data_IF_585820218195
#
_entry.id   IF_585820218195
#
_cell.length_a   1.000
_cell.length_b   1.000
_cell.length_c   1.000
_cell.angle_alpha   90.00
_cell.angle_beta   90.00
_cell.angle_gamma   90.00
#
_symmetry.space_group_name_H-M   'P 1'
#
loop_
_entity.id
_entity.type
_entity.pdbx_description
1 polymer ?
#
# COMPACT_ATOMS: atom_id res chain seq x y z
N UNK A 1 27.47 -44.34 17.90
CA UNK A 1 28.39 -43.39 18.47
C UNK A 1 28.80 -43.13 17.27
N UNK A 2 28.12 -42.08 16.49
CA UNK A 2 28.48 -41.48 15.17
C UNK A 2 27.97 -40.42 14.47
N UNK A 3 28.23 -39.02 15.16
CA UNK A 3 28.43 -37.84 14.88
C UNK A 3 26.75 -37.55 13.97
N UNK A 4 25.86 -37.15 14.40
CA UNK A 4 25.06 -36.54 13.64
C UNK A 4 25.57 -34.99 13.73
N UNK A 5 26.19 -34.75 12.89
CA UNK A 5 26.73 -32.90 12.74
C UNK A 5 25.43 -32.09 12.21
N UNK A 6 25.46 -31.91 13.66
CA UNK A 6 24.66 -30.65 13.75
C UNK A 6 25.03 -29.47 12.42
N UNK A 7 24.54 -29.34 11.28
CA UNK A 7 25.15 -28.54 10.10
C UNK A 7 23.65 -27.85 10.79
N UNK A 8 24.44 -26.41 10.92
CA UNK A 8 23.64 -25.25 11.99
C UNK A 8 22.75 -24.96 10.39
N UNK A 9 21.25 -25.25 10.46
CA UNK A 9 20.48 -25.26 9.30
C UNK A 9 20.63 -23.86 8.41
N UNK A 10 21.12 -23.97 7.23
CA UNK A 10 21.64 -22.33 5.96
C UNK A 10 20.24 -21.59 6.42
N UNK A 11 20.59 -20.46 6.41
CA UNK A 11 19.49 -19.63 6.86
C UNK A 11 18.49 -19.57 5.77
N UNK A 12 16.85 -19.84 5.85
CA UNK A 12 16.46 -19.62 5.48
C UNK A 12 16.22 -18.39 4.25
N UNK A 13 16.78 -18.94 2.60
CA UNK A 13 16.34 -17.62 2.20
C UNK A 13 14.45 -17.20 0.97
N UNK A 14 14.12 -16.30 0.73
CA UNK A 14 13.05 -16.14 0.46
C UNK A 14 13.32 -15.63 -1.32
N UNK A 15 12.00 -15.91 -2.38
CA UNK A 15 12.98 -15.72 -3.87
C UNK A 15 11.81 -16.16 -4.91
N UNK A 16 12.56 -15.58 -6.09
CA UNK A 16 11.10 -16.40 -7.31
C UNK A 16 10.28 -14.73 -7.72
N UNK A 17 10.34 -13.96 -6.87
CA UNK A 17 10.31 -12.14 -7.47
C UNK A 17 9.86 -12.81 -8.80
N UNK A 18 8.88 -12.49 -9.67
CA UNK A 18 9.09 -12.38 -11.24
C UNK A 18 8.14 -11.05 -11.53
N UNK A 19 9.04 -10.03 -12.03
CA UNK A 19 7.87 -9.03 -12.78
C UNK A 19 6.91 -9.74 -13.60
N UNK A 20 5.88 -9.13 -13.52
CA UNK A 20 4.44 -9.57 -14.21
C UNK A 20 4.71 -9.10 -15.89
N UNK A 21 5.02 -9.94 -16.99
CA UNK A 21 5.49 -9.79 -18.39
C UNK A 21 4.42 -9.97 -18.82
N UNK A 22 3.72 -9.84 -20.23
CA UNK A 22 2.56 -9.77 -20.32
C UNK A 22 3.39 -10.71 -21.83
N UNK A 23 2.86 -11.30 -22.29
CA UNK A 23 3.36 -12.52 -23.60
C UNK A 23 4.03 -11.38 -25.25
N UNK A 24 4.65 -10.24 -24.99
CA UNK A 24 4.75 -9.10 -26.03
C UNK A 24 6.52 -9.47 -26.45
N UNK A 25 6.74 -9.91 -27.36
CA UNK A 25 8.01 -9.87 -27.92
C UNK A 25 8.64 -8.94 -27.81
N UNK A 26 10.00 -8.86 -27.10
CA UNK A 26 10.94 -7.59 -26.45
C UNK A 26 10.78 -7.62 -25.32
N UNK A 27 9.63 -7.91 -24.65
CA UNK A 27 8.85 -7.44 -23.25
C UNK A 27 7.56 -6.32 -22.89
N UNK A 28 7.52 -5.93 -24.32
CA UNK A 28 6.23 -5.47 -24.30
C UNK A 28 5.04 -6.20 -23.95
N UNK A 29 3.82 -5.25 -23.40
CA UNK A 29 3.13 -5.89 -23.52
C UNK A 29 2.06 -6.42 -24.15
N UNK A 30 1.01 -7.01 -24.19
CA UNK A 30 0.49 -7.55 -25.18
C UNK A 30 -0.71 -6.49 -26.19
N UNK A 31 -0.93 -5.45 -25.28
CA UNK A 31 -1.49 -4.28 -26.06
C UNK A 31 -0.42 -3.38 -26.62
N UNK A 32 0.49 -2.94 -26.47
CA UNK A 32 1.89 -2.49 -26.65
C UNK A 32 2.25 -3.50 -28.01
N UNK A 33 2.33 -4.70 -28.14
CA UNK A 33 2.26 -5.09 -29.44
C UNK A 33 1.72 -4.71 -30.83
N UNK A 34 0.36 -5.36 -29.72
CA UNK A 34 -0.65 -4.98 -30.91
C UNK A 34 -0.58 -3.17 -31.63
N UNK A 35 -0.39 -2.20 -30.71
CA UNK A 35 0.13 -1.13 -31.10
C UNK A 35 1.20 -1.05 -31.96
N UNK A 36 2.26 -1.64 -31.50
CA UNK A 36 3.23 -1.54 -32.24
C UNK A 36 3.01 -2.14 -33.70
N UNK A 37 2.32 -2.97 -34.11
CA UNK A 37 1.92 -4.02 -35.49
C UNK A 37 0.99 -3.45 -36.06
N UNK A 38 0.10 -2.77 -35.50
CA UNK A 38 -0.90 -1.39 -36.32
C UNK A 38 -0.03 -0.23 -36.61
N UNK A 39 0.88 0.02 -35.92
CA UNK A 39 1.78 1.44 -36.18
C UNK A 39 2.86 1.37 -37.71
N UNK A 40 2.94 -0.33 -37.44
CA UNK A 40 3.79 -1.02 -38.93
C UNK A 40 2.84 -1.20 -40.12
N UNK A 41 1.94 -1.82 -40.03
CA UNK A 41 0.69 -2.09 -40.80
C UNK A 41 -0.15 -1.13 -41.55
N UNK A 42 -0.74 0.14 -41.20
CA UNK A 42 -1.09 1.27 -41.60
C UNK A 42 0.11 1.91 -42.80
N UNK A 43 1.22 2.33 -42.45
CA UNK A 43 2.38 3.21 -43.78
C UNK A 43 2.11 1.64 -45.01
N UNK A 44 1.95 0.72 -44.47
CA UNK A 44 2.08 -0.39 -45.49
C UNK A 44 0.47 -0.80 -45.87
N UNK A 45 -0.34 -0.39 -45.31
CA UNK A 45 -1.82 -0.19 -46.27
C UNK A 45 -1.72 0.90 -46.93
N UNK A 46 -1.51 2.06 -46.47
CA UNK A 46 -1.33 3.55 -47.34
C UNK A 46 -0.70 4.01 -48.50
N UNK A 47 0.43 2.63 -48.80
CA UNK A 47 1.10 2.31 -50.01
C UNK A 47 0.34 1.77 -51.14
N UNK A 48 -1.28 1.30 -50.73
CA UNK A 48 -1.85 0.87 -52.24
C UNK A 48 -2.80 1.42 -52.05
N UNK A 49 -3.66 2.48 -51.33
CA UNK A 49 -4.47 3.46 -51.24
C UNK A 49 -4.21 4.88 -51.88
N UNK A 50 -3.36 5.26 -50.66
CA UNK A 50 -2.91 6.47 -50.70
C UNK A 50 -1.61 7.28 -50.72
N UNK A 51 -0.42 6.71 -51.57
CA UNK A 51 0.68 6.85 -51.70
C UNK A 51 1.09 8.00 -51.02
N UNK A 52 0.57 8.97 -51.45
CA UNK A 52 0.91 10.72 -50.44
C UNK A 52 1.25 10.17 -48.88
N UNK A 53 0.04 9.70 -48.79
CA UNK A 53 -0.03 9.55 -46.97
C UNK A 53 1.23 8.73 -45.91
N UNK A 54 1.92 8.11 -47.31
CA UNK A 54 2.94 7.06 -46.65
C UNK A 54 4.21 7.64 -45.49
N UNK A 55 4.79 8.30 -46.03
CA UNK A 55 5.32 9.00 -45.51
C UNK A 55 4.93 9.75 -44.20
N UNK A 56 4.16 10.75 -43.80
CA UNK A 56 3.92 11.26 -42.72
C UNK A 56 3.15 9.70 -41.86
N UNK A 57 2.77 8.77 -41.81
CA UNK A 57 2.16 7.85 -41.82
C UNK A 57 3.26 6.69 -41.32
N UNK A 58 5.13 6.87 -41.76
CA UNK A 58 5.83 5.79 -41.73
C UNK A 58 6.24 6.72 -40.21
N UNK A 59 6.65 8.21 -40.07
CA UNK A 59 7.08 8.68 -39.56
C UNK A 59 6.28 8.82 -38.23
N UNK A 60 5.26 8.98 -37.96
CA UNK A 60 3.92 8.62 -36.80
C UNK A 60 4.36 7.29 -36.15
N UNK A 61 4.24 6.29 -36.88
CA UNK A 61 4.63 4.95 -36.83
C UNK A 61 6.23 4.73 -35.84
N UNK A 62 7.09 5.57 -36.53
CA UNK A 62 8.56 5.21 -36.03
C UNK A 62 8.13 5.86 -34.97
N UNK A 63 7.53 7.03 -34.38
CA UNK A 63 7.36 8.03 -33.27
C UNK A 63 6.94 6.79 -32.14
N UNK A 64 5.72 6.13 -32.58
CA UNK A 64 5.16 5.45 -31.62
C UNK A 64 6.02 4.47 -31.10
N UNK A 65 6.20 3.72 -31.90
CA UNK A 65 7.08 2.50 -31.72
C UNK A 65 8.35 3.07 -30.69
N UNK A 66 8.76 3.95 -31.40
CA UNK A 66 10.22 4.74 -30.37
C UNK A 66 9.56 5.24 -28.81
N UNK A 67 8.61 5.64 -29.00
CA UNK A 67 8.19 5.91 -27.94
C UNK A 67 6.97 4.61 -26.69
N UNK A 68 7.42 3.38 -27.74
CA UNK A 68 6.74 2.22 -26.57
C UNK A 68 8.38 1.58 -26.81
N UNK A 69 8.90 1.32 -27.18
CA UNK A 69 10.63 0.80 -27.19
C UNK A 69 11.47 1.65 -25.94
N UNK A 70 11.44 2.82 -26.58
CA UNK A 70 12.18 3.73 -25.46
C UNK A 70 12.29 3.75 -24.18
N UNK A 71 12.65 3.22 -23.15
CA UNK A 71 12.42 3.00 -21.74
C UNK A 71 13.48 3.85 -21.12
N UNK A 72 12.69 4.99 -20.19
CA UNK A 72 13.36 6.07 -19.52
C UNK A 72 13.34 5.51 -18.14
N UNK A 73 13.98 5.33 -16.87
CA UNK A 73 13.93 4.86 -15.98
C UNK A 73 12.94 3.10 -15.51
N UNK A 74 12.61 2.72 -16.68
CA UNK A 74 11.57 1.60 -16.91
C UNK A 74 10.59 1.67 -17.43
N UNK A 75 9.78 3.08 -17.16
CA UNK A 75 8.58 3.15 -17.73
C UNK A 75 8.74 3.34 -19.56
N UNK A 76 7.87 3.31 -20.20
CA UNK A 76 7.95 3.68 -21.72
C UNK A 76 7.81 5.40 -22.04
N UNK A 77 8.94 5.44 -22.59
CA UNK A 77 8.71 7.21 -23.09
C UNK A 77 7.15 7.56 -23.35
N UNK A 78 6.69 6.98 -23.60
CA UNK A 78 5.05 7.22 -24.10
C UNK A 78 4.26 7.41 -22.43
N UNK A 79 4.44 6.32 -21.85
CA UNK A 79 3.67 6.99 -20.20
C UNK A 79 4.36 7.89 -19.79
N UNK A 80 5.66 8.30 -19.94
CA UNK A 80 5.75 9.69 -19.11
C UNK A 80 5.93 10.84 -19.79
N UNK A 81 5.17 10.90 -21.29
CA UNK A 81 4.86 11.85 -21.82
C UNK A 81 3.23 12.23 -21.94
N UNK A 82 2.69 11.10 -21.79
CA UNK A 82 1.11 11.29 -20.93
C UNK A 82 1.16 11.95 -19.84
N UNK A 83 1.49 10.59 -18.83
CA UNK A 83 1.67 11.86 -17.39
C UNK A 83 2.19 13.28 -17.22
N UNK A 84 3.33 13.72 -18.10
CA UNK A 84 3.57 14.75 -18.06
C UNK A 84 2.60 15.87 -18.66
N UNK A 85 2.27 15.52 -19.71
CA UNK A 85 0.79 16.12 -20.59
C UNK A 85 -0.54 16.21 -19.89
N UNK A 86 -0.87 15.20 -18.94
CA UNK A 86 -1.63 15.00 -17.75
C UNK A 86 -1.32 16.23 -16.72
N UNK A 87 -0.77 15.84 -15.82
CA UNK A 87 -0.24 17.14 -14.96
C UNK A 87 -0.09 18.15 -15.42
N UNK A 88 0.63 18.50 -16.81
CA UNK A 88 0.50 20.13 -17.07
C UNK A 88 -0.81 20.70 -17.61
N UNK A 89 -2.20 19.98 -17.99
CA UNK A 89 -3.43 20.14 -18.00
C UNK A 89 -4.11 20.14 -16.76
N UNK A 90 -3.53 19.35 -15.62
CA UNK A 90 -4.16 20.03 -14.31
C UNK A 90 -3.60 20.67 -13.59
N UNK A 91 -2.29 21.27 -13.79
CA UNK A 91 -2.14 22.13 -13.33
C UNK A 91 -2.53 23.86 -13.83
N UNK A 92 -2.57 23.65 -15.19
CA UNK A 92 -3.13 24.73 -16.52
C UNK A 92 -4.37 24.89 -15.65
N UNK A 93 -5.45 23.89 -15.64
CA UNK A 93 -6.94 24.24 -14.82
C UNK A 93 -6.57 23.97 -13.33
N UNK A 94 -5.99 24.60 -13.00
CA UNK A 94 -5.74 24.95 -11.14
C UNK A 94 -6.20 23.74 -10.16
N UNK A 95 -6.02 22.48 -10.86
CA UNK A 95 -6.37 21.01 -10.30
C UNK A 95 -5.28 20.77 -8.86
N UNK A 96 -3.87 21.44 -9.48
CA UNK A 96 -3.17 21.26 -8.46
C UNK A 96 -2.55 21.68 -7.12
N UNK A 97 -3.94 22.97 -6.78
CA UNK A 97 -3.75 23.57 -5.60
C UNK A 97 -5.18 23.77 -5.16
N UNK A 98 -5.03 23.15 -3.46
CA UNK A 98 -5.51 23.41 -2.32
C UNK A 98 -5.70 24.11 -1.48
N UNK A 99 -6.44 25.05 -1.36
CA UNK A 99 -5.94 26.33 -0.62
C UNK A 99 -7.84 26.12 0.52
N UNK A 100 -8.16 25.82 1.51
CA UNK A 100 -8.98 26.45 2.38
C UNK A 100 -8.45 28.39 2.74
N UNK A 101 -8.89 29.13 2.12
CA UNK A 101 -8.92 30.19 2.12
C UNK A 101 -10.37 30.65 2.22
N UNK A 102 -10.49 32.15 2.26
CA UNK A 102 -11.76 33.33 3.45
C UNK A 102 -12.88 32.79 2.17
N UNK A 103 -12.37 32.28 1.09
CA UNK A 103 -13.20 31.96 -0.24
C UNK A 103 -13.49 30.51 -0.56
N UNK A 104 -13.44 29.30 -0.15
CA UNK A 104 -13.44 28.20 -1.34
C UNK A 104 -14.94 27.66 -1.61
N UNK A 105 -15.20 28.41 -3.06
CA UNK A 105 -16.23 27.40 -3.91
C UNK A 105 -16.05 25.84 -4.20
N UNK A 106 -16.00 25.22 -2.67
CA UNK A 106 -15.98 23.92 -3.21
C UNK A 106 -17.84 23.08 -2.98
N UNK A 107 -17.86 22.78 -4.32
CA UNK A 107 -19.83 21.87 -3.93
C UNK A 107 -20.05 20.76 -2.69
N UNK A 108 -18.64 20.25 -2.22
CA UNK A 108 -18.56 19.35 -1.35
C UNK A 108 -17.48 19.45 -0.39
N UNK A 109 -17.73 20.23 0.82
CA UNK A 109 -17.49 20.24 1.68
C UNK A 109 -16.31 19.17 2.69
N UNK A 110 -17.19 18.10 2.62
CA UNK A 110 -16.18 16.71 3.01
C UNK A 110 -15.48 15.95 2.49
N UNK A 111 -15.59 16.28 1.24
CA UNK A 111 -14.79 15.29 0.26
C UNK A 111 -13.05 15.92 0.63
N UNK A 112 -12.37 14.64 0.73
CA UNK A 112 -10.63 14.91 0.95
C UNK A 112 -10.45 14.76 -0.43
N UNK A 113 -9.37 15.63 -1.00
CA UNK A 113 -8.39 16.20 -1.76
C UNK A 113 -7.82 15.01 -2.79
N UNK A 114 -7.84 15.62 -4.01
CA UNK A 114 -7.11 14.36 -5.15
C UNK A 114 -7.52 12.69 -4.94
N UNK A 115 -7.29 11.69 -4.98
CA UNK A 115 -7.83 10.56 -4.86
C UNK A 115 -8.60 10.08 -3.90
N UNK A 116 -8.23 11.00 -2.89
CA UNK A 116 -9.21 10.26 -1.78
C UNK A 116 -10.88 11.50 -1.62
N UNK A 117 -11.14 12.13 -2.57
CA UNK A 117 -12.11 12.65 -2.56
C UNK A 117 -13.38 11.62 -2.85
N UNK A 118 -13.41 10.64 -3.43
CA UNK A 118 -14.66 9.84 -3.73
C UNK A 118 -14.52 8.65 -2.46
N UNK A 119 -13.61 8.60 -1.55
CA UNK A 119 -13.82 7.82 -0.10
C UNK A 119 -14.92 8.65 1.10
N UNK A 120 -15.69 7.62 1.66
CA UNK A 120 -16.28 8.06 2.61
C UNK A 120 -16.26 7.17 3.68
N UNK A 121 -16.13 7.86 4.78
CA UNK A 121 -15.89 6.71 6.05
C UNK A 121 -17.70 6.23 6.72
N UNK A 122 -17.42 4.87 6.10
CA UNK A 122 -18.93 4.10 6.90
C UNK A 122 -18.73 3.73 8.38
N UNK A 123 -19.44 4.58 9.74
CA UNK A 123 -19.01 3.88 10.51
C UNK A 123 -20.34 2.84 11.16
N UNK A 124 -19.80 1.82 11.29
CA UNK A 124 -20.53 0.13 11.29
C UNK A 124 -20.21 -0.60 12.42
N UNK A 125 -21.22 -1.53 13.11
CA UNK A 125 -21.39 -2.27 14.19
C UNK A 125 -20.39 -2.99 14.13
N UNK A 126 -20.07 -3.88 14.40
CA UNK A 126 -18.91 -5.07 14.04
C UNK A 126 -19.75 -6.41 14.79
N UNK A 127 -21.09 -6.38 15.19
CA UNK A 127 -21.53 -7.26 15.80
C UNK A 127 -21.00 -7.61 16.77
N UNK A 128 -20.22 -7.31 17.70
CA UNK A 128 -19.72 -7.54 18.86
C UNK A 128 -20.00 -6.34 20.02
N UNK A 129 -20.22 -5.43 19.70
CA UNK A 129 -20.61 -4.28 20.49
C UNK A 129 -19.64 -3.26 20.43
N UNK A 130 -18.56 -3.13 19.04
CA UNK A 130 -17.47 -2.20 18.79
C UNK A 130 -17.75 -1.65 17.43
N UNK A 131 -17.51 -0.53 17.21
CA UNK A 131 -17.52 0.18 16.12
C UNK A 131 -16.20 0.30 15.84
N UNK A 132 -16.07 -0.22 14.06
CA UNK A 132 -15.25 0.20 12.84
C UNK A 132 -15.89 1.10 12.01
N UNK A 133 -14.94 1.78 11.42
CA UNK A 133 -14.87 2.09 10.17
C UNK A 133 -14.39 1.26 8.54
N UNK A 134 -15.38 1.28 7.87
CA UNK A 134 -15.57 0.76 6.00
C UNK A 134 -15.59 1.94 5.48
N UNK A 135 -14.14 2.39 4.67
CA UNK A 135 -14.22 2.97 3.75
C UNK A 135 -15.04 2.85 2.80
N UNK A 136 -15.73 3.67 1.78
CA UNK A 136 -16.62 3.20 1.10
C UNK A 136 -15.68 4.26 -0.02
N UNK A 137 -15.24 3.23 -1.12
CA UNK A 137 -15.13 4.04 -2.64
C UNK A 137 -16.39 4.47 -3.49
N UNK A 138 -16.57 5.53 -3.54
CA UNK A 138 -17.87 5.98 -4.04
C UNK A 138 -17.87 6.28 -5.83
N UNK A 139 -16.85 6.00 -6.19
CA UNK A 139 -16.36 5.70 -7.48
C UNK A 139 -16.00 4.19 -8.32
N UNK A 140 -15.88 3.20 -7.01
CA UNK A 140 -15.34 1.52 -7.23
C UNK A 140 -16.47 0.99 -7.01
N UNK A 141 -17.61 1.51 -6.13
CA UNK A 141 -18.02 0.49 -5.06
C UNK A 141 -17.86 0.14 -4.23
N UNK A 142 -16.26 -0.26 -4.14
CA UNK A 142 -15.43 -1.13 -2.83
C UNK A 142 -15.18 -0.65 -1.87
N UNK A 143 -15.09 -1.35 -0.66
CA UNK A 143 -15.30 -1.01 0.86
C UNK A 143 -13.81 -1.92 1.24
N UNK A 144 -13.65 -0.90 1.99
CA UNK A 144 -12.00 -0.91 2.78
C UNK A 144 -12.30 -0.88 4.16
N UNK A 145 -11.59 -1.64 4.46
CA UNK A 145 -11.60 -2.25 6.17
C UNK A 145 -10.12 -2.02 6.39
N UNK A 146 -9.84 -1.22 7.87
CA UNK A 146 -8.28 -0.97 8.17
C UNK A 146 -8.05 -1.47 9.43
N UNK A 147 -7.19 -2.82 9.63
CA UNK A 147 -6.79 -3.36 10.64
C UNK A 147 -5.76 -2.65 11.38
N UNK A 148 -5.56 -2.57 12.87
CA UNK A 148 -4.72 -2.24 13.64
C UNK A 148 -3.97 -2.94 13.92
N UNK A 149 -2.94 -3.25 13.57
CA UNK A 149 -1.44 -4.44 13.80
C UNK A 149 -0.47 -3.83 14.68
N UNK A 150 0.25 -4.79 15.43
CA UNK A 150 1.00 -4.80 16.01
C UNK A 150 2.29 -6.09 15.91
N UNK A 151 3.02 -6.17 14.65
CA UNK A 151 3.92 -7.08 14.51
C UNK A 151 4.87 -7.43 15.93
N UNK A 152 5.53 -8.82 16.02
CA UNK A 152 6.61 -9.42 16.71
C UNK A 152 7.82 -8.72 15.75
N UNK A 153 8.91 -8.26 16.65
CA UNK A 153 9.76 -8.12 16.61
C UNK A 153 10.64 -9.48 15.94
N UNK A 154 11.31 -9.03 14.73
CA UNK A 154 12.34 -10.55 14.15
C UNK A 154 13.61 -10.79 15.21
N UNK A 155 14.40 -9.57 15.78
CA UNK A 155 15.78 -9.45 16.47
C UNK A 155 15.85 -10.43 17.29
N UNK A 156 14.64 -10.78 17.99
CA UNK A 156 14.58 -11.28 19.34
C UNK A 156 14.06 -12.94 19.20
N UNK A 157 13.71 -12.88 17.82
CA UNK A 157 12.64 -14.25 17.60
C UNK A 157 13.57 -15.84 17.34
N UNK A 158 13.42 -16.92 17.43
CA UNK A 158 13.76 -17.60 17.13
C UNK A 158 14.06 -18.38 15.46
N UNK A 159 14.79 -18.76 14.69
CA UNK A 159 14.64 -18.46 13.20
C UNK A 159 13.47 -19.40 12.80
N UNK A 160 13.29 -20.50 13.62
CA UNK A 160 12.27 -21.64 13.07
C UNK A 160 11.11 -21.25 13.62
N UNK A 161 10.82 -19.90 14.39
CA UNK A 161 9.22 -19.34 14.13
C UNK A 161 9.22 -17.94 13.35
N UNK A 162 10.44 -17.64 13.00
CA UNK A 162 10.29 -16.48 12.20
C UNK A 162 10.12 -17.44 10.64
N UNK A 163 10.56 -18.22 10.58
CA UNK A 163 10.43 -18.97 9.28
C UNK A 163 9.13 -19.83 9.65
N UNK A 164 8.26 -19.94 10.32
CA UNK A 164 6.94 -20.42 10.56
C UNK A 164 6.14 -19.42 9.93
N UNK A 165 6.61 -17.79 10.84
CA UNK A 165 5.27 -16.78 10.86
C UNK A 165 5.36 -16.43 9.16
N UNK A 166 6.56 -16.32 8.29
CA UNK A 166 6.94 -16.03 6.85
C UNK A 166 5.95 -17.22 6.19
N UNK A 167 5.81 -18.63 6.30
CA UNK A 167 5.26 -19.42 5.86
C UNK A 167 3.77 -19.47 6.14
N UNK A 168 3.16 -18.94 7.18
CA UNK A 168 1.82 -18.84 7.55
C UNK A 168 1.33 -17.14 6.76
N UNK A 169 2.30 -16.27 6.57
CA UNK A 169 1.98 -15.02 5.92
C UNK A 169 2.00 -15.70 4.25
N UNK A 170 2.91 -16.30 3.75
CA UNK A 170 2.36 -16.97 2.40
C UNK A 170 1.25 -18.01 2.31
N UNK A 171 0.66 -18.56 3.57
CA UNK A 171 -0.68 -19.45 3.52
C UNK A 171 -1.69 -18.66 3.44
N UNK A 172 -1.61 -17.22 4.02
CA UNK A 172 -2.60 -16.38 4.20
C UNK A 172 -2.54 -15.96 3.16
N UNK A 173 -1.58 -15.08 2.03
CA UNK A 173 -1.93 -14.64 0.57
C UNK A 173 -1.83 -15.57 -0.39
N UNK A 174 -1.56 -17.03 -0.04
CA UNK A 174 -2.36 -18.33 -1.18
C UNK A 174 -4.05 -18.25 -0.84
N UNK A 175 -4.41 -18.28 0.94
CA UNK A 175 -6.27 -18.35 0.78
C UNK A 175 -6.71 -16.93 0.35
N UNK A 176 -6.28 -15.58 0.39
CA UNK A 176 -6.94 -15.01 -0.50
C UNK A 176 -7.12 -15.24 -1.79
N UNK A 177 -6.52 -16.05 -2.72
CA UNK A 177 -6.91 -16.36 -3.84
C UNK A 177 -8.58 -17.29 -3.85
N UNK A 178 -8.53 -17.61 -2.84
CA UNK A 178 -10.16 -18.68 -2.32
C UNK A 178 -11.22 -17.93 -2.21
N UNK A 179 -10.93 -15.96 -1.98
CA UNK A 179 -11.52 -14.68 -1.86
C UNK A 179 -11.99 -13.93 -3.05
N UNK A 180 -13.18 -14.27 -3.48
CA UNK A 180 -13.50 -13.59 -4.60
C UNK A 180 -13.81 -11.97 -4.31
N UNK A 181 -14.02 -11.63 -3.31
CA UNK A 181 -14.12 -10.47 -2.53
C UNK A 181 -12.86 -9.93 -2.41
N UNK A 182 -12.30 -10.11 -1.90
CA UNK A 182 -10.70 -9.49 -1.38
C UNK A 182 -9.90 -9.43 -3.42
N UNK A 183 -10.47 -7.84 -3.36
CA UNK A 183 -9.42 -7.12 -4.49
C UNK A 183 -8.13 -6.85 -4.47
N UNK A 184 -7.65 -6.75 -3.09
CA UNK A 184 -5.72 -6.21 -2.70
C UNK A 184 -5.76 -5.80 -1.28
N UNK A 185 -4.78 -6.44 -0.63
CA UNK A 185 -4.70 -5.70 0.38
C UNK A 185 -3.36 -4.99 0.56
N UNK A 186 -3.21 -3.88 1.51
CA UNK A 186 -2.32 -3.27 1.72
C UNK A 186 -1.20 -3.16 2.93
N UNK A 187 -0.19 -3.58 3.48
CA UNK A 187 0.54 -3.35 4.37
C UNK A 187 1.20 -2.01 4.45
N UNK A 188 0.95 -1.30 5.26
CA UNK A 188 1.37 -0.03 5.70
C UNK A 188 1.95 0.15 7.22
N UNK A 189 3.32 0.76 7.11
CA UNK A 189 4.18 0.62 7.88
C UNK A 189 4.40 2.26 7.63
N UNK A 190 4.17 3.09 8.86
CA UNK A 190 4.68 4.51 9.09
C UNK A 190 5.16 4.30 10.61
N UNK A 191 6.68 5.06 10.09
CA UNK A 191 7.94 4.83 10.97
C UNK A 191 8.42 6.53 11.41
N UNK A 192 8.27 7.27 12.77
CA UNK A 192 8.56 8.27 12.74
C UNK A 192 9.77 8.64 13.87
N UNK A 193 10.53 9.35 13.11
CA UNK A 193 11.74 9.60 14.21
C UNK A 193 10.98 10.39 15.23
N UNK A 194 11.34 9.50 16.44
CA UNK A 194 10.67 10.21 18.29
C UNK A 194 10.52 10.99 18.21
N UNK A 195 9.08 11.97 18.58
CA UNK A 195 8.82 12.93 19.22
C UNK A 195 8.77 12.51 20.67
N UNK A 196 9.98 12.18 21.47
CA UNK A 196 9.78 11.36 22.71
C UNK A 196 8.74 11.53 23.31
N UNK A 197 7.57 11.10 23.85
CA UNK A 197 6.32 10.81 25.06
C UNK A 197 6.25 9.42 25.21
N UNK A 198 6.26 8.41 24.21
CA UNK A 198 4.82 6.99 24.73
C UNK A 198 5.31 6.62 25.78
N UNK A 199 6.51 6.88 26.37
CA UNK A 199 6.89 6.21 27.47
C UNK A 199 6.42 6.47 28.60
N UNK A 200 6.71 8.03 29.27
CA UNK A 200 6.29 8.76 29.89
C UNK A 200 4.31 8.85 30.10
N UNK A 201 4.16 8.96 29.10
CA UNK A 201 2.74 8.97 29.09
C UNK A 201 1.79 7.78 29.09
N UNK A 202 2.18 6.76 28.74
CA UNK A 202 1.92 5.63 28.86
C UNK A 202 2.15 4.77 30.39
N UNK A 203 3.29 5.32 30.82
CA UNK A 203 3.41 4.75 32.24
C UNK A 203 2.64 5.69 33.05
N UNK A 204 2.60 7.16 33.00
CA UNK A 204 1.31 8.08 33.56
C UNK A 204 0.41 7.43 33.70
N UNK A 205 -0.20 6.89 32.91
CA UNK A 205 -1.73 6.37 32.43
C UNK A 205 -2.02 5.10 33.48
N UNK A 206 -1.08 4.26 32.78
CA UNK A 206 -1.52 2.73 33.64
C UNK A 206 -1.06 2.72 35.12
N UNK A 207 -0.29 3.62 35.72
CA UNK A 207 -0.02 3.90 37.18
C UNK A 207 -0.76 3.76 37.96
N UNK A 208 -1.40 2.80 38.56
CA UNK A 208 -2.28 2.81 39.85
C UNK A 208 -1.68 3.64 40.79
N UNK A 209 -2.97 4.99 41.57
CA UNK A 209 -2.39 5.61 42.60
C UNK A 209 -2.19 4.53 43.80
N UNK A 210 -2.53 3.40 43.95
CA UNK A 210 -2.21 2.87 45.22
C UNK A 210 -1.32 2.11 45.03
N UNK A 211 -0.27 2.11 44.09
CA UNK A 211 1.26 1.71 44.08
C UNK A 211 2.30 1.79 45.44
N UNK A 212 2.88 0.98 45.39
CA UNK A 212 4.16 1.41 46.74
C UNK A 212 4.77 2.39 45.64
N UNK A 213 5.27 3.33 47.22
CA UNK A 213 5.95 4.73 46.82
C UNK A 213 7.22 4.32 46.22
N UNK A 214 8.19 3.25 46.94
CA UNK A 214 9.26 2.35 45.93
C UNK A 214 8.84 2.20 44.25
N UNK A 215 7.81 1.63 43.86
CA UNK A 215 7.94 1.08 42.82
C UNK A 215 7.50 1.93 41.70
N UNK A 216 6.81 2.98 41.77
CA UNK A 216 6.37 4.93 41.70
C UNK A 216 8.07 5.38 41.91
N UNK A 217 9.08 5.80 41.97
CA UNK A 217 9.78 6.02 42.27
C UNK A 217 10.69 5.21 41.07
N UNK A 218 10.90 3.81 41.22
CA UNK A 218 11.90 3.21 40.24
C UNK A 218 11.05 3.53 38.75
N UNK A 219 9.81 3.50 38.40
CA UNK A 219 9.19 3.68 37.43
C UNK A 219 9.82 4.99 36.63
N UNK A 220 9.57 6.26 37.66
CA UNK A 220 9.98 7.53 37.40
C UNK A 220 11.40 7.49 36.75
N UNK A 221 12.03 7.08 37.95
CA UNK A 221 13.60 6.82 37.17
C UNK A 221 14.18 6.28 35.95
N UNK A 222 13.12 5.21 35.70
CA UNK A 222 13.32 4.00 34.58
C UNK A 222 12.83 5.43 33.50
N UNK A 223 11.74 5.84 33.60
CA UNK A 223 10.61 6.90 32.65
C UNK A 223 12.19 8.06 32.29
N UNK A 224 12.85 8.57 33.66
CA UNK A 224 14.27 9.76 33.02
C UNK A 224 15.24 8.44 32.54
N UNK A 225 15.59 7.91 32.82
CA UNK A 225 16.40 7.13 32.16
C UNK A 225 16.36 6.60 30.52
N UNK A 226 14.62 6.70 30.34
CA UNK A 226 14.26 6.05 28.94
C UNK A 226 15.00 7.19 27.95
N UNK A 227 15.93 7.27 26.72
CA UNK A 227 15.91 7.88 25.66
C UNK A 227 14.28 8.38 25.37
N UNK A 228 14.76 9.61 25.16
CA UNK A 228 13.41 10.78 24.64
C UNK A 228 13.29 9.99 22.92
N UNK A 229 14.44 8.81 22.39
CA UNK A 229 13.81 8.43 21.53
C UNK A 229 13.49 7.04 20.83
N UNK A 230 12.65 6.87 21.43
CA UNK A 230 11.87 5.57 20.60
C UNK A 230 10.85 6.03 19.47
N UNK A 231 11.50 5.48 18.59
CA UNK A 231 10.82 5.67 17.23
C UNK A 231 9.58 5.18 17.22
N UNK A 232 8.32 5.73 16.85
CA UNK A 232 7.04 5.66 17.11
C UNK A 232 6.63 4.92 15.82
N UNK A 233 6.31 3.50 16.07
CA UNK A 233 5.93 2.26 14.65
C UNK A 233 4.84 2.50 14.49
N UNK A 234 3.79 2.82 13.41
CA UNK A 234 2.03 2.06 13.66
C UNK A 234 2.00 1.51 11.75
N UNK A 235 1.36 0.38 12.27
CA UNK A 235 1.39 -0.79 10.85
C UNK A 235 -0.16 -1.29 11.13
N UNK A 236 -0.83 -1.07 10.11
CA UNK A 236 -1.89 -1.24 9.78
C UNK A 236 -1.88 -1.97 8.33
N UNK A 237 -3.35 -3.15 8.39
CA UNK A 237 -3.51 -4.09 7.35
C UNK A 237 -4.59 -3.47 6.44
N UNK A 238 -5.05 -2.40 5.14
CA UNK A 238 -6.17 -2.07 4.92
C UNK A 238 -6.56 -3.59 3.93
N UNK A 239 -7.92 -4.22 4.07
CA UNK A 239 -8.28 -4.90 3.23
C UNK A 239 -9.46 -4.57 2.12
N UNK A 240 -8.99 -4.24 1.09
CA UNK A 240 -10.05 -3.55 0.13
C UNK A 240 -10.75 -5.07 -0.50
N UNK A 241 -12.48 -5.25 -0.44
CA UNK A 241 -13.08 -5.62 -0.58
C UNK A 241 -14.13 -4.98 -1.87
N UNK A 242 -14.59 -6.00 -2.71
CA UNK A 242 -14.86 -5.76 -4.05
C UNK A 242 -16.83 -5.97 -3.86
N UNK A 243 -17.57 -5.40 -3.34
CA UNK A 243 -18.83 -6.33 -3.02
C UNK A 243 -19.72 -6.42 -4.49
N UNK A 244 -19.09 -6.50 -6.02
CA UNK A 244 -19.46 -6.58 -7.26
C UNK A 244 -19.16 -7.75 -7.12
N UNK A 245 -18.25 -8.84 -6.71
CA UNK A 245 -17.78 -10.25 -7.05
C UNK A 245 -18.47 -11.11 -5.94
N UNK A 246 -18.95 -10.58 -5.26
CA UNK A 246 -19.91 -11.25 -4.33
C UNK A 246 -20.99 -12.03 -4.94
N UNK A 247 -21.04 -13.24 -4.62
CA UNK A 247 -22.47 -13.99 -5.05
C UNK A 247 -23.14 -14.91 -4.12
N UNK A 248 -24.46 -14.85 -3.80
CA UNK A 248 -24.98 -13.38 -4.80
C UNK A 248 -24.63 -12.00 -4.69
N UNK A 249 -24.93 -11.45 -5.64
CA UNK A 249 -24.44 -9.87 -5.50
C UNK A 249 -25.09 -9.41 -4.29
N UNK A 250 -24.49 -8.37 -3.58
CA UNK A 250 -25.28 -7.68 -2.34
C UNK A 250 -26.29 -6.67 -3.12
N UNK A 251 -27.27 -6.32 -2.69
CA UNK A 251 -28.63 -5.31 -3.37
C UNK A 251 -28.39 -4.02 -3.21
N UNK A 252 -27.78 -3.59 -2.14
CA UNK A 252 -27.75 -2.44 -1.22
C UNK A 252 -26.26 -2.17 -0.65
N UNK A 253 -26.00 -1.07 -0.39
CA UNK A 253 -24.90 -0.96 0.27
C UNK A 253 -24.63 -1.20 2.12
N UNK A 254 -26.13 -1.52 2.47
CA UNK A 254 -26.25 -2.08 3.92
C UNK A 254 -25.80 -3.64 3.59
N UNK A 255 -26.18 -4.78 2.58
CA UNK A 255 -25.92 -5.73 2.37
C UNK A 255 -24.39 -5.58 1.91
N UNK A 256 -23.99 -5.04 1.29
CA UNK A 256 -22.83 -4.90 0.44
C UNK A 256 -21.84 -5.23 1.99
N UNK A 257 -21.96 -4.23 3.14
CA UNK A 257 -21.48 -4.02 4.58
C UNK A 257 -21.15 -4.95 5.03
N UNK A 258 -22.66 -5.36 5.49
CA UNK A 258 -22.89 -6.87 6.22
C UNK A 258 -21.91 -8.00 5.31
N UNK A 259 -21.51 -8.71 4.14
CA UNK A 259 -21.18 -9.21 3.73
C UNK A 259 -19.51 -8.71 4.23
N UNK A 260 -18.80 -7.63 3.84
CA UNK A 260 -17.77 -7.00 4.08
C UNK A 260 -17.55 -7.30 5.76
N UNK A 261 -18.23 -7.18 6.19
CA UNK A 261 -18.12 -7.55 7.45
C UNK A 261 -18.12 -9.23 8.16
N UNK A 262 -19.13 -10.00 7.50
CA UNK A 262 -18.90 -11.51 7.69
C UNK A 262 -17.11 -11.99 7.83
N UNK A 263 -16.47 -11.88 6.39
CA UNK A 263 -15.05 -11.88 6.71
C UNK A 263 -14.04 -11.40 7.18
N UNK A 264 -14.19 -9.97 7.13
CA UNK A 264 -13.05 -9.79 8.64
C UNK A 264 -12.77 -10.92 9.71
N UNK A 265 -13.45 -11.23 10.77
CA UNK A 265 -12.99 -11.84 11.49
C UNK A 265 -11.89 -13.16 11.50
N UNK A 266 -12.20 -13.92 9.93
CA UNK A 266 -11.54 -14.66 9.37
C UNK A 266 -10.07 -14.31 8.71
N UNK A 267 -10.11 -13.38 8.71
CA UNK A 267 -8.53 -12.81 7.78
C UNK A 267 -7.96 -12.12 9.46
N UNK A 268 -8.83 -12.02 10.36
CA UNK A 268 -7.81 -11.36 11.45
C UNK A 268 -7.37 -12.69 12.31
N UNK A 269 -8.21 -13.73 12.47
CA UNK A 269 -7.73 -14.67 12.32
C UNK A 269 -6.25 -15.48 11.91
N UNK A 270 -6.36 -15.33 10.86
CA UNK A 270 -5.45 -16.11 9.83
C UNK A 270 -4.03 -15.22 10.37
N UNK A 271 -4.79 -13.96 10.16
CA UNK A 271 -3.06 -12.69 10.59
C UNK A 271 -2.56 -13.02 11.80
N UNK A 272 -3.27 -13.44 12.99
CA UNK A 272 -2.60 -13.77 14.36
C UNK A 272 -1.52 -15.14 13.81
N UNK A 273 -2.26 -15.62 13.20
CA UNK A 273 -0.85 -16.88 12.94
C UNK A 273 0.25 -16.57 12.39
N UNK A 274 0.48 -14.91 11.56
CA UNK A 274 1.72 -14.76 11.14
C UNK A 274 2.43 -14.08 12.14
N UNK A 275 2.26 -14.16 13.25
CA UNK A 275 3.39 -13.37 14.31
C UNK A 275 3.26 -11.53 14.20
N UNK A 276 1.70 -11.16 14.03
CA UNK A 276 0.91 -10.19 14.12
C UNK A 276 0.28 -10.10 14.70
N UNK A 277 -0.32 -9.09 16.11
CA UNK A 277 -1.74 -9.16 16.65
C UNK A 277 -2.27 -8.32 16.28
N UNK A 278 -3.63 -8.07 15.82
CA UNK A 278 -4.37 -7.19 15.46
C UNK A 278 -5.17 -6.74 16.81
N UNK A 279 -4.57 -5.28 16.94
CA UNK A 279 -5.44 -4.67 18.05
C UNK A 279 -6.44 -4.31 17.75
N UNK A 280 -7.33 -4.48 16.99
CA UNK A 280 -8.48 -3.86 16.28
C UNK A 280 -9.01 -3.36 15.25
N UNK A 281 -9.99 -2.82 14.81
CA UNK A 281 -10.06 -2.90 13.26
C UNK A 281 -10.15 -0.92 13.61
N UNK A 282 -10.09 -0.11 12.77
CA UNK A 282 -10.27 1.05 12.72
C UNK A 282 -11.11 1.57 12.84
N UNK A 283 -11.41 2.53 13.71
CA UNK A 283 -12.45 3.66 14.14
C UNK A 283 -12.43 4.51 12.84
N UNK A 284 -13.40 5.55 12.80
CA UNK A 284 -13.58 6.94 11.58
C UNK A 284 -12.64 8.03 12.06
N UNK A 285 -12.93 8.30 14.02
CA UNK A 285 -11.75 9.05 14.60
C UNK A 285 -10.76 8.74 14.60
N UNK A 286 -9.98 7.34 14.93
CA UNK A 286 -8.43 6.89 14.51
C UNK A 286 -8.17 6.82 12.85
N UNK A 287 -8.71 6.71 11.75
CA UNK A 287 -8.15 6.58 10.58
C UNK A 287 -8.55 8.55 9.96
N UNK A 288 -9.28 9.59 10.47
CA UNK A 288 -9.36 11.03 10.72
C UNK A 288 -8.00 11.51 10.71
N UNK A 289 -7.46 11.25 12.13
CA UNK A 289 -5.90 11.53 12.95
C UNK A 289 -5.07 10.80 11.77
N UNK A 290 -5.25 9.43 11.80
CA UNK A 290 -4.14 9.10 10.55
C UNK A 290 -4.02 9.72 9.36
N UNK A 291 -5.38 10.26 9.03
CA UNK A 291 -4.91 10.74 7.81
C UNK A 291 -4.83 12.08 7.70
N UNK A 292 -5.07 13.42 8.91
CA UNK A 292 -4.50 14.70 9.18
C UNK A 292 -3.33 14.57 9.15
N UNK A 293 -2.38 13.12 10.29
CA UNK A 293 -1.06 13.13 10.79
C UNK A 293 -0.05 13.11 9.60
N UNK A 294 -0.70 12.61 8.72
CA UNK A 294 0.01 12.58 7.26
C UNK A 294 0.17 13.67 6.30
N UNK A 295 -0.86 14.27 6.62
CA UNK A 295 -0.50 15.65 5.80
C UNK A 295 -0.20 16.90 7.10
N UNK A 296 -0.21 16.77 8.24
CA UNK A 296 0.35 17.66 9.02
C UNK A 296 1.83 16.74 10.29
N UNK A 297 2.55 16.48 9.79
CA UNK A 297 3.04 15.79 10.57
C UNK A 297 3.67 16.20 11.99
N UNK A 298 3.39 17.64 12.11
CA UNK A 298 3.61 18.35 13.37
C UNK A 298 2.65 17.83 14.38
N UNK A 299 1.59 17.38 13.79
CA UNK A 299 0.08 17.41 14.81
C UNK A 299 0.23 16.21 15.09
N UNK A 300 1.15 15.26 14.81
CA UNK A 300 1.09 13.66 15.33
C UNK A 300 1.26 13.33 16.59
N UNK A 301 1.60 14.36 17.52
CA UNK A 301 2.11 14.09 18.77
C UNK A 301 0.30 14.29 19.40
N UNK A 302 0.22 15.27 18.79
CA UNK A 302 -1.44 15.73 19.44
C UNK A 302 -2.62 15.12 19.80
N UNK A 303 -2.24 14.59 18.11
CA UNK A 303 -3.62 13.81 17.81
C UNK A 303 -3.29 12.27 18.53
N UNK A 304 -1.99 11.41 18.49
CA UNK A 304 -1.39 10.36 19.17
C UNK A 304 -1.83 10.54 20.74
N UNK A 305 -1.38 11.89 21.67
CA UNK A 305 -2.23 11.80 23.27
C UNK A 305 -3.54 11.88 23.30
N UNK A 306 -4.07 12.22 22.16
CA UNK A 306 -5.94 12.37 22.81
C UNK A 306 -6.72 11.29 21.83
N UNK A 307 -6.92 9.79 22.61
CA UNK A 307 -8.08 9.24 22.23
C UNK A 307 -9.44 10.19 21.94
N UNK A 308 -9.53 10.63 22.69
CA UNK A 308 -10.23 11.33 22.79
C UNK A 308 -10.81 12.64 21.52
N UNK A 309 -9.61 13.07 21.88
CA UNK A 309 -9.26 14.29 20.34
C UNK A 309 -9.66 13.91 18.94
N UNK A 310 -8.85 12.35 18.80
CA UNK A 310 -9.20 11.52 17.43
C UNK A 310 -10.66 11.36 17.27
N UNK A 311 -11.31 11.27 18.14
CA UNK A 311 -12.69 11.00 18.29
C UNK A 311 -13.81 12.15 18.02
N UNK A 312 -13.29 13.52 18.27
CA UNK A 312 -13.75 14.48 18.07
C UNK A 312 -13.71 15.31 16.58
N UNK A 313 -12.51 14.78 15.62
CA UNK A 313 -12.41 15.04 14.39
C UNK A 313 -13.29 14.95 13.33
N UNK A 314 -13.74 15.67 12.50
CA UNK A 314 -14.82 15.20 11.65
C UNK A 314 -13.97 15.15 10.13
N UNK A 315 -14.42 14.12 9.65
CA UNK A 315 -13.84 13.88 8.22
C UNK A 315 -13.61 14.56 7.30
N UNK A 316 -14.58 15.57 7.30
CA UNK A 316 -14.05 17.14 6.34
C UNK A 316 -12.76 17.08 7.07
N UNK A 317 -12.37 17.51 7.98
CA UNK A 317 -11.29 17.73 8.30
C UNK A 317 -9.38 17.06 8.56
N UNK A 318 -9.76 15.68 8.01
CA UNK A 318 -8.90 15.18 8.11
C UNK A 318 -7.72 15.45 6.91
N UNK A 319 -8.00 16.62 5.62
CA UNK A 319 -7.30 16.66 5.10
C UNK A 319 -6.57 18.04 5.65
N UNK A 320 -5.47 18.11 4.34
CA UNK A 320 -4.64 19.86 4.86
C UNK A 320 -5.56 20.87 4.43
N UNK A 321 -4.79 21.93 5.25
CA UNK A 321 -5.39 22.84 5.28
C UNK A 321 -5.20 23.98 3.62
N UNK A 322 -3.60 23.46 3.19
CA UNK A 322 -3.17 23.79 2.37
C UNK A 322 -2.22 22.67 1.35
N UNK A 323 -2.50 22.49 0.04
CA UNK A 323 -1.93 21.74 -0.77
C UNK A 323 -1.41 22.06 -2.54
N UNK A 324 0.20 21.95 -2.53
CA UNK A 324 0.11 21.91 -3.61
C UNK A 324 1.46 20.78 -4.28
N UNK A 325 0.50 20.32 -5.53
CA UNK A 325 1.16 19.41 -6.43
C UNK A 325 2.20 19.57 -7.40
N UNK A 326 3.44 19.26 -7.15
CA UNK A 326 4.57 19.45 -8.11
C UNK A 326 4.68 18.23 -9.06
N UNK A 327 5.70 18.47 -9.59
CA UNK A 327 5.69 17.24 -10.54
C UNK A 327 6.66 16.06 -10.06
N UNK A 328 7.27 16.91 -8.88
CA UNK A 328 8.61 15.68 -8.59
C UNK A 328 8.37 15.82 -6.64
N UNK A 329 7.16 16.46 -6.15
CA UNK A 329 7.04 16.41 -4.69
C UNK A 329 5.19 17.34 -4.41
N UNK A 330 4.69 16.26 -3.03
CA UNK A 330 3.82 17.22 -2.97
C UNK A 330 3.82 17.83 -1.70
N UNK A 331 3.74 19.35 -2.29
CA UNK A 331 3.98 19.78 -0.48
C UNK A 331 2.32 20.16 0.57
N UNK A 332 2.47 19.74 1.40
CA UNK A 332 0.95 20.19 2.38
C UNK A 332 1.53 20.72 3.61
N UNK A 333 0.81 20.61 5.21
CA UNK A 333 0.95 21.80 5.95
C UNK A 333 1.99 21.12 6.55
N UNK A 334 2.91 22.29 6.93
CA UNK A 334 4.04 21.97 7.33
C UNK A 334 5.33 21.14 6.34
N UNK A 335 4.93 20.38 5.76
CA UNK A 335 5.67 19.42 5.14
C UNK A 335 5.79 19.14 3.49
N UNK A 336 6.53 18.77 2.73
CA UNK A 336 7.07 18.14 1.83
C UNK A 336 7.07 16.53 1.43
N UNK A 337 5.96 15.88 1.00
CA UNK A 337 5.86 14.61 0.90
C UNK A 337 6.94 14.07 -0.64
N UNK A 338 7.86 13.48 -0.84
CA UNK A 338 8.04 12.49 -1.86
C UNK A 338 7.82 11.01 -2.22
N UNK A 339 7.44 10.43 -2.43
CA UNK A 339 6.98 9.33 -2.86
C UNK A 339 8.16 8.33 -3.91
N UNK A 340 8.38 7.26 -3.45
CA UNK A 340 9.11 6.33 -4.10
C UNK A 340 8.50 4.91 -4.87
N UNK A 341 8.60 4.26 -5.95
CA UNK A 341 8.07 3.17 -5.97
C UNK A 341 9.06 1.94 -6.50
N UNK A 342 8.97 0.70 -5.98
CA UNK A 342 9.74 -0.02 -6.02
C UNK A 342 9.64 -0.45 -7.49
N UNK A 343 10.58 -0.38 -8.19
CA UNK A 343 10.75 -1.02 -9.57
C UNK A 343 11.18 -2.20 -9.99
N UNK A 344 11.61 -2.91 -9.39
CA UNK A 344 12.00 -4.32 -9.31
C UNK A 344 12.26 -5.37 -8.02
N UNK A 345 11.52 -6.24 -7.48
CA UNK A 345 11.87 -6.81 -6.74
C UNK A 345 13.63 -7.45 -6.82
N UNK A 346 14.02 -7.71 -5.37
CA UNK A 346 15.60 -8.19 -5.26
C UNK A 346 15.54 -9.53 -6.17
N UNK A 347 16.49 -9.56 -7.25
CA UNK A 347 16.91 -10.83 -8.20
C UNK A 347 17.19 -12.10 -7.29
N UNK A 348 18.10 -11.71 -6.40
CA UNK A 348 18.71 -12.64 -5.48
C UNK A 348 17.85 -13.01 -4.12
N UNK A 349 17.95 -14.75 -4.12
CA UNK A 349 17.06 -14.65 -3.38
C UNK A 349 17.67 -14.24 -1.34
N UNK A 350 16.90 -13.50 -0.43
CA UNK A 350 16.97 -12.75 0.51
C UNK A 350 16.18 -12.89 1.75
N UNK A 351 16.96 -12.67 3.09
CA UNK A 351 16.78 -13.48 4.60
C UNK A 351 15.34 -12.47 4.23
N UNK A 352 14.77 -13.06 5.82
CA UNK A 352 13.59 -12.27 6.25
C UNK A 352 13.46 -10.72 6.43
N UNK A 353 14.83 -9.91 7.01
CA UNK A 353 14.98 -8.83 7.57
C UNK A 353 15.38 -7.52 6.02
N UNK A 354 15.56 -8.52 4.81
CA UNK A 354 15.86 -7.58 3.87
C UNK A 354 15.16 -6.14 3.94
N UNK A 355 13.96 -6.17 4.29
CA UNK A 355 13.07 -4.52 4.71
C UNK A 355 13.22 -3.97 5.07
N UNK A 356 14.42 -4.40 6.22
CA UNK A 356 14.60 -3.91 8.01
C UNK A 356 14.92 -2.37 7.45
N UNK A 357 16.11 -2.09 6.39
CA UNK A 357 16.50 -0.46 6.50
C UNK A 357 15.42 0.00 6.13
N UNK A 358 14.67 -0.40 5.34
CA UNK A 358 13.48 0.87 4.94
C UNK A 358 12.12 1.34 5.97
N UNK A 359 11.94 0.02 6.88
CA UNK A 359 11.37 0.08 8.29
C UNK A 359 12.04 1.10 9.32
N UNK A 360 13.31 0.72 9.31
CA UNK A 360 13.85 1.93 10.32
C UNK A 360 13.45 3.01 10.26
N UNK A 361 13.68 3.65 11.80
CA UNK A 361 12.95 5.21 11.95
C UNK A 361 14.38 5.84 11.31
N UNK A 362 14.27 7.08 10.23
CA UNK A 362 15.13 8.16 9.86
C UNK A 362 15.04 8.86 10.87
N UNK A 363 15.77 10.28 9.95
CA UNK A 363 15.54 11.47 10.90
C UNK A 363 13.94 12.10 10.09
N UNK A 364 13.25 12.07 9.24
CA UNK A 364 12.15 12.09 8.78
C UNK A 364 11.45 10.55 8.45
N UNK A 365 9.91 11.32 8.80
CA UNK A 365 8.55 11.01 8.76
C UNK A 365 8.90 9.46 7.72
N UNK A 366 8.70 8.04 7.63
CA UNK A 366 8.30 7.14 6.49
C UNK A 366 7.03 6.62 6.60
N UNK A 367 6.46 6.24 5.45
CA UNK A 367 5.31 4.91 4.87
C UNK A 367 5.93 4.43 4.15
N UNK A 368 5.48 3.26 4.68
CA UNK A 368 6.32 1.78 3.72
C UNK A 368 4.95 1.15 3.41
N UNK A 369 4.59 1.48 2.03
CA UNK A 369 3.15 0.75 1.83
C UNK A 369 3.46 -0.82 0.72
N UNK A 370 3.27 -1.69 1.03
CA UNK A 370 3.24 -2.67 0.33
C UNK A 370 1.51 -3.42 -0.53
N UNK A 371 1.93 -3.10 -1.55
CA UNK A 371 0.64 -3.75 -2.31
C UNK A 371 0.50 -5.24 -2.24
N UNK A 372 -0.33 -6.37 -2.20
CA UNK A 372 -0.99 -7.07 -2.81
C UNK A 372 -1.74 -7.23 -3.11
N UNK A 373 -2.09 -7.56 -4.27
CA UNK A 373 -3.20 -8.18 -5.69
C UNK A 373 -3.46 -9.68 -5.69
N UNK A 374 -4.32 -10.56 -4.96
CA UNK A 374 -4.02 -12.06 -4.61
C UNK A 374 -4.75 -12.21 -6.27
N UNK A 375 -4.33 -13.46 -7.12
CA UNK A 375 -5.21 -14.29 -8.12
C UNK A 375 -5.72 -15.17 -7.80
N UNK A 376 -7.27 -15.22 -8.29
CA UNK A 376 -8.10 -16.33 -8.12
C UNK A 376 -7.48 -17.41 -8.72
N UNK A 377 -7.82 -18.57 -7.74
CA UNK A 377 -7.25 -19.72 -7.17
C UNK A 377 -7.54 -20.58 -8.67
N UNK A 378 -8.62 -20.29 -8.96
CA UNK A 378 -8.65 -20.98 -10.93
C UNK A 378 -7.48 -20.19 -11.59
N UNK A 379 -6.99 -19.43 -11.53
CA UNK A 379 -6.76 -18.50 -12.30
C UNK A 379 -4.54 -18.62 -12.13
N UNK A 380 -4.35 -19.01 -11.10
CA UNK A 380 -3.05 -18.90 -10.81
C UNK A 380 -2.37 -19.63 -11.27
N UNK A 381 -2.84 -20.76 -11.01
CA UNK A 381 -2.54 -22.31 -11.71
C UNK A 381 -1.72 -21.78 -13.10
N UNK A 382 -2.34 -21.66 -13.82
CA UNK A 382 -2.65 -21.52 -15.77
C UNK A 382 -1.90 -20.01 -15.55
N UNK A 383 -1.34 -19.42 -14.57
CA UNK A 383 -0.17 -17.75 -14.48
C UNK A 383 0.99 -18.92 -14.63
N UNK A 384 1.15 -19.52 -13.38
CA UNK A 384 2.65 -19.77 -12.83
C UNK A 384 3.15 -21.29 -14.53
N UNK A 385 1.90 -22.13 -14.91
CA UNK A 385 1.95 -22.58 -15.84
C UNK A 385 2.73 -21.82 -17.10
N UNK A 386 2.15 -20.98 -17.06
CA UNK A 386 2.48 -19.71 -18.37
C UNK A 386 4.01 -19.49 -18.20
N UNK A 387 4.11 -18.98 -17.11
CA UNK A 387 5.09 -18.37 -16.82
C UNK A 387 6.65 -19.76 -16.83
N UNK A 388 6.37 -20.90 -16.44
CA UNK A 388 7.28 -21.54 -16.42
C UNK A 388 7.75 -22.01 -17.74
N UNK A 389 6.51 -22.19 -18.45
CA UNK A 389 6.78 -22.21 -20.04
C UNK A 389 7.34 -21.19 -20.95
N UNK A 390 6.91 -20.37 -20.09
CA UNK A 390 7.63 -18.45 -21.18
C UNK A 390 9.63 -18.65 -20.27
N UNK A 391 9.38 -19.31 -19.28
CA UNK A 391 10.57 -19.54 -18.62
C UNK A 391 11.61 -20.49 -19.52
N UNK A 392 11.17 -21.33 -19.82
CA UNK A 392 11.70 -22.59 -20.52
C UNK A 392 12.14 -21.99 -22.02
N UNK A 393 11.16 -21.38 -22.34
CA UNK A 393 11.18 -20.51 -24.11
C UNK A 393 12.65 -19.62 -24.03
N UNK A 394 12.51 -18.74 -23.35
CA UNK A 394 13.46 -17.70 -23.00
C UNK A 394 14.90 -18.57 -22.69
N UNK A 395 15.22 -19.42 -22.09
CA UNK A 395 16.66 -20.17 -21.54
C UNK A 395 16.84 -21.17 -22.57
N UNK A 396 15.98 -21.54 -23.52
CA UNK A 396 16.37 -22.29 -24.50
C UNK A 396 16.63 -21.19 -25.72
N UNK A 397 16.02 -19.73 -25.68
CA UNK A 397 16.61 -18.91 -27.22
C UNK A 397 18.03 -18.25 -26.11
N UNK A 398 17.97 -18.08 -25.40
CA UNK A 398 19.37 -17.70 -24.63
C UNK A 398 20.71 -18.37 -24.81
N UNK A 399 20.37 -20.26 -25.49
CA UNK A 399 21.72 -20.58 -25.70
C UNK A 399 21.54 -21.02 -26.76
N UNK A 400 21.23 -20.16 -27.65
CA UNK A 400 21.66 -20.24 -29.34
C UNK A 400 22.36 -18.61 -29.17
#
# INVERSE_FOLDING_TARGET
MTTAENRAAEPRLYGNWRPERGWGVAGLSSAATITAFLAILLPLLAMSVAPRLVLPLTGAAAAVVAGIVVRVGGVSLADVLVRRGRFTRARVAGWTELSAGVLTEHPRAADLPGVLAPLLPLDVDDGRGGRHALLWNRRTGTLCAVLRCSPVGLDLADRDQTDAWVASWGAFLADLGYQPLVRHIAVTVDTMPAGGTTVPEHVARELDPAAPALAKRVLGELVAATPASCAAVDVRLSVCLDPNQATPKPPDLFAAVVEAGRWLPGLEATIGTCGVAVLGRAEVGWLTGRIRAAFDPAAHRDIATGSDAAQLLHWADAGPVAALERWDHYRHDGAVSVSWALREAPRQAVGPTVLAPLLAPGVFPRRVTWLYQPYPADQAAAKVEAEVTGGQIRRAWATR
#
